data_IF_640888263478
#
_entry.id   IF_640888263478
#
_cell.length_a   1.000
_cell.length_b   1.000
_cell.length_c   1.000
_cell.angle_alpha   90.00
_cell.angle_beta   90.00
_cell.angle_gamma   90.00
#
_symmetry.space_group_name_H-M   'P 1'
#
loop_
_entity.id
_entity.type
_entity.pdbx_description
1 polymer ?
#
# COMPACT_ATOMS: atom_id res chain seq x y z
N UNK A 1 28.96 0.78 -6.74
CA UNK A 1 28.10 -0.49 -7.58
C UNK A 1 26.62 -0.66 -6.61
N UNK A 2 27.30 -1.20 -5.13
CA UNK A 2 26.04 -1.98 -4.17
C UNK A 2 24.82 -1.07 -4.39
N UNK A 3 25.29 0.14 -3.67
CA UNK A 3 23.97 0.81 -3.89
C UNK A 3 22.95 1.42 -4.47
N UNK A 4 23.51 1.45 -6.10
CA UNK A 4 22.94 1.38 -7.27
C UNK A 4 21.59 0.31 -7.70
N UNK A 5 22.53 -0.83 -7.13
CA UNK A 5 21.13 -1.99 -6.96
C UNK A 5 20.38 -1.56 -6.12
N UNK A 6 20.69 -1.37 -4.61
CA UNK A 6 19.09 -1.32 -3.91
C UNK A 6 18.27 -0.26 -4.04
N UNK A 7 18.61 1.10 -4.52
CA UNK A 7 18.52 2.02 -5.50
C UNK A 7 17.71 1.97 -6.48
N UNK A 8 18.03 0.65 -7.10
CA UNK A 8 17.13 0.48 -8.68
C UNK A 8 16.50 -0.84 -8.54
N UNK A 9 15.92 -1.63 -7.24
CA UNK A 9 15.43 -2.75 -7.08
C UNK A 9 13.83 -2.67 -7.70
N UNK A 10 12.86 -1.03 -7.29
CA UNK A 10 11.69 -1.00 -7.86
C UNK A 10 11.96 -0.90 -9.93
N UNK A 11 13.00 -0.24 -10.13
CA UNK A 11 12.77 -0.09 -11.76
C UNK A 11 13.53 -1.69 -12.48
N UNK A 12 14.14 -2.56 -11.58
CA UNK A 12 14.74 -3.51 -12.33
C UNK A 12 13.52 -4.61 -11.99
N UNK A 13 12.17 -4.72 -11.12
CA UNK A 13 11.25 -5.15 -11.35
C UNK A 13 10.27 -4.69 -12.65
N UNK A 14 10.05 -3.54 -12.68
CA UNK A 14 9.51 -2.86 -13.64
C UNK A 14 9.61 -3.43 -15.16
N UNK A 15 11.01 -4.22 -15.28
CA UNK A 15 11.50 -5.33 -16.19
C UNK A 15 11.10 -6.27 -16.08
N UNK A 16 10.81 -7.08 -14.73
CA UNK A 16 10.49 -8.67 -14.79
C UNK A 16 8.73 -8.91 -14.93
N UNK A 17 7.91 -7.71 -15.04
CA UNK A 17 6.67 -7.87 -14.99
C UNK A 17 6.37 -6.31 -15.22
N UNK A 18 5.35 -6.50 -16.09
CA UNK A 18 4.31 -5.53 -16.86
C UNK A 18 3.82 -4.09 -15.75
N UNK A 19 3.08 -4.77 -14.67
CA UNK A 19 2.44 -4.88 -13.24
C UNK A 19 3.02 -5.62 -11.89
N UNK A 20 3.38 -4.51 -11.14
CA UNK A 20 3.07 -5.48 -9.56
C UNK A 20 2.65 -4.21 -8.65
N UNK A 21 2.12 -5.08 -7.07
CA UNK A 21 1.33 -3.99 -5.93
C UNK A 21 2.76 -3.65 -5.35
N UNK A 22 3.10 -3.05 -4.70
CA UNK A 22 4.18 -2.67 -4.03
C UNK A 22 3.55 -2.56 -2.02
N UNK A 23 3.34 -3.67 -1.46
CA UNK A 23 3.29 -3.44 -0.41
C UNK A 23 4.39 -3.13 0.98
N UNK A 24 3.99 -2.46 1.88
CA UNK A 24 4.88 -1.56 2.93
C UNK A 24 4.18 -1.81 4.31
N UNK A 25 4.81 -2.85 5.26
CA UNK A 25 4.41 -3.47 6.22
C UNK A 25 5.57 -3.69 7.47
N UNK A 26 5.37 -3.65 8.67
CA UNK A 26 6.43 -3.76 9.34
C UNK A 26 6.11 -5.41 10.36
N UNK A 27 7.07 -5.66 10.56
CA UNK A 27 6.99 -6.78 11.47
C UNK A 27 8.18 -6.61 13.25
N UNK A 28 8.37 -6.77 13.72
CA UNK A 28 9.33 -7.11 14.93
C UNK A 28 10.49 -7.39 14.17
N UNK A 29 11.41 -7.47 14.14
CA UNK A 29 12.82 -7.72 13.68
C UNK A 29 13.21 -8.90 13.53
N UNK A 30 13.09 -9.59 14.52
CA UNK A 30 13.31 -11.23 15.17
C UNK A 30 12.25 -11.61 14.40
N UNK A 31 11.36 -11.46 13.96
CA UNK A 31 10.10 -12.40 13.24
C UNK A 31 10.32 -12.27 11.16
N UNK A 32 11.26 -11.36 11.00
CA UNK A 32 11.86 -10.97 9.64
C UNK A 32 11.97 -12.29 8.65
N UNK A 33 13.06 -13.21 8.81
CA UNK A 33 12.97 -14.58 8.62
C UNK A 33 11.70 -15.65 8.77
N UNK A 34 10.86 -15.21 9.52
CA UNK A 34 9.52 -15.80 9.89
C UNK A 34 8.43 -15.08 8.92
N UNK A 35 8.44 -14.02 8.80
CA UNK A 35 7.82 -13.38 7.56
C UNK A 35 8.02 -13.73 6.13
N UNK A 36 9.07 -13.37 6.06
CA UNK A 36 9.63 -13.69 4.79
C UNK A 36 9.65 -15.03 4.12
N UNK A 37 9.97 -15.98 4.89
CA UNK A 37 8.84 -17.47 5.22
C UNK A 37 7.82 -17.94 4.42
N UNK A 38 6.82 -16.79 4.81
CA UNK A 38 5.10 -17.04 4.97
C UNK A 38 5.08 -16.33 3.82
N UNK A 39 5.29 -15.51 3.48
CA UNK A 39 5.69 -14.75 2.25
C UNK A 39 5.96 -15.56 0.63
N UNK A 40 7.15 -16.21 1.42
CA UNK A 40 7.64 -17.51 -0.30
C UNK A 40 6.75 -18.32 -0.45
N UNK A 41 6.18 -19.03 1.08
CA UNK A 41 5.54 -20.33 0.72
C UNK A 41 3.85 -19.47 0.03
N UNK A 42 3.76 -18.95 0.56
CA UNK A 42 2.22 -17.67 -0.34
C UNK A 42 1.68 -17.52 -1.59
N UNK A 43 3.43 -17.30 -2.04
CA UNK A 43 3.83 -16.77 -3.28
C UNK A 43 3.45 -17.95 -4.22
N UNK A 44 4.11 -19.10 -3.85
CA UNK A 44 3.60 -20.28 -4.24
C UNK A 44 2.60 -20.86 -4.53
N UNK A 45 1.69 -21.18 -3.21
CA UNK A 45 0.42 -21.08 -2.91
C UNK A 45 -0.59 -20.64 -4.04
N UNK A 46 -0.36 -19.38 -4.19
CA UNK A 46 -1.57 -18.65 -4.80
C UNK A 46 -0.50 -18.82 -6.27
N UNK A 47 0.23 -18.82 -6.43
CA UNK A 47 0.96 -18.91 -7.77
C UNK A 47 0.98 -17.32 -8.52
N UNK A 48 1.52 -16.74 -7.26
CA UNK A 48 1.62 -15.08 -7.61
C UNK A 48 3.32 -14.91 -7.45
N UNK A 49 3.69 -14.34 -7.71
CA UNK A 49 5.23 -14.11 -8.16
C UNK A 49 5.69 -13.07 -6.79
N UNK A 50 7.07 -12.54 -6.15
CA UNK A 50 7.29 -11.89 -5.22
C UNK A 50 8.26 -11.71 -5.07
N UNK A 51 8.52 -10.44 -5.24
CA UNK A 51 9.90 -10.27 -4.96
C UNK A 51 10.16 -9.01 -3.57
N UNK A 52 11.00 -9.07 -2.69
CA UNK A 52 11.04 -8.67 -1.59
C UNK A 52 12.29 -7.87 -1.41
N UNK A 53 12.29 -6.69 -1.03
CA UNK A 53 13.51 -5.32 -0.61
C UNK A 53 12.59 -5.26 1.12
N UNK A 54 13.72 -4.85 1.46
CA UNK A 54 13.15 -4.23 2.71
C UNK A 54 14.33 -3.21 3.46
N UNK A 55 13.99 -2.83 4.89
CA UNK A 55 14.59 -2.28 5.71
C UNK A 55 14.70 -2.91 6.93
N UNK A 56 15.90 -3.63 7.16
CA UNK A 56 15.65 -5.05 7.77
C UNK A 56 16.15 -4.50 9.50
N UNK A 57 16.56 -3.29 9.22
CA UNK A 57 17.25 -2.23 10.48
C UNK A 57 15.89 -1.97 11.13
N UNK A 58 15.05 -2.18 10.71
CA UNK A 58 13.36 -1.08 11.75
C UNK A 58 12.16 -2.77 11.18
N UNK A 59 12.34 -3.62 10.73
CA UNK A 59 11.74 -4.09 10.06
C UNK A 59 10.77 -4.28 8.89
N UNK A 60 10.97 -2.99 8.40
CA UNK A 60 9.79 -2.52 6.97
C UNK A 60 10.33 -3.66 6.11
N UNK A 61 9.12 -4.34 5.57
CA UNK A 61 9.09 -5.14 4.31
C UNK A 61 8.60 -4.37 2.92
N UNK A 62 9.45 -4.51 2.23
CA UNK A 62 8.75 -4.18 0.97
C UNK A 62 8.21 -5.08 -0.34
N UNK A 63 7.45 -6.17 -0.03
CA UNK A 63 6.91 -7.01 -1.01
C UNK A 63 6.57 -6.29 -2.64
N UNK A 64 7.21 -6.65 -3.30
CA UNK A 64 6.82 -6.50 -4.71
C UNK A 64 6.11 -7.52 -5.44
N UNK A 65 5.04 -7.62 -5.54
CA UNK A 65 4.13 -8.67 -5.52
C UNK A 65 3.83 -8.37 -7.77
N UNK A 66 4.42 -9.16 -8.20
CA UNK A 66 4.37 -9.36 -9.51
C UNK A 66 3.09 -9.77 -10.53
N UNK A 67 2.10 -9.23 -11.24
CA UNK A 67 0.99 -9.71 -12.17
C UNK A 67 1.06 -9.41 -13.46
N UNK A 68 0.19 -9.53 -14.19
CA UNK A 68 -0.12 -9.05 -15.29
C UNK A 68 -1.91 -8.59 -15.45
N UNK A 69 -1.60 -7.46 -15.04
CA UNK A 69 -3.00 -6.63 -15.37
C UNK A 69 -3.96 -7.07 -16.51
N UNK A 70 -3.85 -7.87 -17.64
CA UNK A 70 -4.14 -8.15 -19.11
C UNK A 70 -4.60 -9.55 -18.87
N UNK A 71 -4.03 -10.79 -17.72
CA UNK A 71 -4.97 -11.90 -17.31
C UNK A 71 -6.09 -11.70 -16.14
N UNK A 72 -7.00 -11.99 -16.45
CA UNK A 72 -8.28 -12.35 -16.09
C UNK A 72 -7.68 -12.85 -14.23
N UNK A 73 -8.24 -12.23 -12.86
CA UNK A 73 -8.54 -12.40 -12.15
C UNK A 73 -6.84 -12.20 -11.54
N UNK A 74 -5.26 -11.54 -12.24
CA UNK A 74 -4.50 -12.11 -11.42
C UNK A 74 -4.26 -10.72 -10.67
N UNK A 75 -4.99 -9.41 -10.85
CA UNK A 75 -4.92 -8.38 -10.00
C UNK A 75 -5.47 -9.08 -8.64
N UNK A 76 -6.59 -10.19 -8.54
CA UNK A 76 -7.48 -10.21 -7.46
C UNK A 76 -6.95 -11.09 -6.69
N UNK A 77 -5.62 -11.71 -7.15
CA UNK A 77 -4.71 -12.53 -6.38
C UNK A 77 -3.72 -12.10 -6.02
N UNK A 78 -3.13 -10.94 -6.83
CA UNK A 78 -1.97 -9.72 -6.49
C UNK A 78 -2.66 -9.41 -4.74
N UNK A 79 -3.80 -9.12 -4.98
CA UNK A 79 -4.57 -8.07 -3.77
C UNK A 79 -4.70 -9.13 -2.58
N UNK A 80 -4.92 -10.41 -3.06
CA UNK A 80 -5.29 -11.02 -2.06
C UNK A 80 -4.13 -11.31 -0.97
N UNK A 81 -2.86 -12.17 -2.15
CA UNK A 81 -1.81 -11.77 -1.26
C UNK A 81 -1.46 -10.77 -0.88
N UNK A 82 -1.29 -9.50 -1.07
CA UNK A 82 -1.02 -8.09 -0.67
C UNK A 82 -1.70 -7.88 0.77
N UNK A 83 -3.19 -8.26 0.64
CA UNK A 83 -3.65 -8.06 2.37
C UNK A 83 -3.15 -9.12 3.11
N UNK A 84 -2.81 -10.47 2.43
CA UNK A 84 -2.80 -11.40 3.67
C UNK A 84 -1.27 -11.20 4.16
N UNK A 85 -0.44 -9.99 3.83
CA UNK A 85 0.81 -9.71 4.08
C UNK A 85 0.42 -8.93 4.90
N UNK A 86 -0.23 -7.57 4.72
CA UNK A 86 -1.13 -7.20 5.72
C UNK A 86 -1.03 -7.01 7.03
N UNK A 87 -2.00 -7.98 6.86
CA UNK A 87 -2.71 -8.93 8.18
C UNK A 87 -1.59 -9.98 8.97
N UNK A 88 -0.96 -10.66 8.02
CA UNK A 88 0.27 -11.04 8.90
C UNK A 88 0.89 -9.77 9.89
N UNK A 89 1.58 -8.97 9.05
CA UNK A 89 2.14 -7.85 9.58
C UNK A 89 1.65 -7.38 10.93
N UNK A 90 0.24 -6.78 11.06
CA UNK A 90 -0.61 -7.40 12.04
C UNK A 90 -0.52 -8.20 13.62
N UNK A 91 -0.86 -9.18 12.92
CA UNK A 91 -0.37 -10.62 13.83
C UNK A 91 1.06 -10.54 14.28
N UNK A 92 1.53 -10.45 13.93
CA UNK A 92 2.94 -10.38 14.10
C UNK A 92 3.66 -9.41 15.21
N UNK A 93 2.70 -8.44 15.58
CA UNK A 93 3.22 -7.46 16.88
C UNK A 93 3.97 -6.51 15.98
N UNK A 94 2.98 -5.65 14.32
CA UNK A 94 3.88 -5.19 13.40
C UNK A 94 2.78 -3.93 13.23
N UNK A 95 3.21 -3.52 11.93
CA UNK A 95 1.98 -2.39 11.35
C UNK A 95 1.69 -2.60 9.41
N UNK A 96 0.69 -2.43 9.39
CA UNK A 96 -0.04 -2.52 7.83
C UNK A 96 0.99 -1.00 6.92
N UNK A 97 1.48 -0.48 7.70
CA UNK A 97 2.48 0.26 6.63
C UNK A 97 3.90 1.05 7.85
N UNK A 98 4.68 1.11 7.34
CA UNK A 98 6.43 1.30 7.80
C UNK A 98 6.28 2.77 7.47
N UNK A 99 6.12 2.97 6.11
CA UNK A 99 6.90 4.15 5.42
C UNK A 99 5.64 4.81 4.69
N UNK A 100 4.96 4.28 3.68
CA UNK A 100 3.80 5.03 2.44
C UNK A 100 2.89 5.27 3.26
N UNK A 101 2.19 5.14 4.61
CA UNK A 101 0.87 5.25 4.84
C UNK A 101 -0.34 4.59 4.54
N UNK A 102 -1.56 4.63 4.39
CA UNK A 102 -2.76 4.00 4.47
C UNK A 102 -3.23 4.21 3.20
N UNK A 103 -3.67 5.69 2.98
CA UNK A 103 -4.12 6.18 1.76
C UNK A 103 -5.18 5.19 1.17
N UNK A 104 -5.64 5.31 -0.09
CA UNK A 104 -7.16 4.61 -0.55
C UNK A 104 -6.28 2.66 -0.09
N UNK A 105 -5.51 2.22 -0.59
CA UNK A 105 -4.96 0.88 -0.93
C UNK A 105 -4.87 -0.24 0.70
N UNK A 106 -4.50 0.63 2.00
CA UNK A 106 -4.86 0.19 2.70
C UNK A 106 -5.86 0.85 4.08
N UNK A 107 -7.09 1.60 3.35
CA UNK A 107 -7.89 1.98 4.65
C UNK A 107 -8.46 0.73 5.07
N UNK A 108 -8.84 -0.24 4.28
CA UNK A 108 -9.68 -1.31 4.79
C UNK A 108 -8.98 -2.38 5.58
N UNK A 109 -7.50 -2.17 6.17
CA UNK A 109 -6.97 -3.11 6.63
C UNK A 109 -6.53 -2.17 7.80
N UNK A 110 -6.96 -1.15 8.05
CA UNK A 110 -7.12 -0.01 9.47
C UNK A 110 -7.89 -0.93 10.20
N UNK A 111 -8.75 -1.59 10.58
CA UNK A 111 -9.17 -2.36 11.93
C UNK A 111 -9.01 -3.48 12.38
N UNK A 112 -7.81 -3.83 11.02
CA UNK A 112 -6.95 -4.93 11.80
C UNK A 112 -5.58 -4.81 12.52
N UNK A 113 -5.37 -3.25 12.66
CA UNK A 113 -4.19 -2.63 13.36
C UNK A 113 -4.81 -1.75 14.63
N UNK A 114 -6.26 -0.90 14.43
CA UNK A 114 -6.94 0.09 15.57
C UNK A 114 -7.89 -0.51 15.58
N UNK A 115 -8.54 -0.30 16.72
CA UNK A 115 -9.77 -0.42 17.62
C UNK A 115 -11.01 0.13 17.32
N UNK A 116 -11.96 -0.21 17.33
CA UNK A 116 -13.08 1.27 16.66
C UNK A 116 -13.21 2.69 17.29
N UNK A 117 -12.51 2.58 18.69
CA UNK A 117 -12.41 3.59 19.51
C UNK A 117 -11.24 4.63 18.88
N UNK A 118 -10.19 3.84 18.47
CA UNK A 118 -8.94 4.54 17.93
C UNK A 118 -9.44 5.16 16.66
N UNK A 119 -10.18 4.43 15.73
CA UNK A 119 -10.20 5.23 14.58
C UNK A 119 -11.38 5.77 14.60
N UNK A 120 -12.48 5.83 15.94
CA UNK A 120 -13.43 6.85 16.07
C UNK A 120 -12.71 8.39 16.88
N UNK A 121 -11.44 8.05 17.15
CA UNK A 121 -11.21 9.37 17.61
C UNK A 121 -10.24 9.87 16.49
N UNK A 122 -9.16 9.52 15.52
CA UNK A 122 -8.77 9.54 14.12
C UNK A 122 -9.75 10.37 13.57
N UNK A 123 -11.24 10.20 13.52
CA UNK A 123 -11.89 10.44 12.43
C UNK A 123 -12.72 11.99 13.02
N UNK A 124 -12.95 12.21 14.50
CA UNK A 124 -12.70 13.04 15.30
C UNK A 124 -11.76 14.26 15.06
N UNK A 125 -10.51 13.80 14.97
CA UNK A 125 -9.78 15.17 14.84
C UNK A 125 -9.48 15.11 13.29
N UNK A 126 -10.22 14.12 12.07
CA UNK A 126 -9.99 14.69 10.75
C UNK A 126 -11.24 15.82 10.50
N UNK A 127 -12.39 16.00 11.16
CA UNK A 127 -13.53 16.52 11.13
C UNK A 127 -13.09 17.63 12.16
N UNK A 128 -12.45 18.12 12.86
CA UNK A 128 -12.26 19.47 13.60
C UNK A 128 -11.58 20.23 12.63
N UNK A 129 -10.83 19.71 11.74
CA UNK A 129 -9.81 20.63 10.85
C UNK A 129 -10.90 20.85 9.25
N UNK A 130 -11.50 19.43 9.03
CA UNK A 130 -12.37 19.35 7.74
C UNK A 130 -13.56 18.82 7.71
N UNK A 131 -14.38 19.75 8.59
CA UNK A 131 -16.09 19.55 8.84
C UNK A 131 -16.27 19.07 7.38
N UNK A 132 -15.86 19.86 6.47
CA UNK A 132 -16.71 19.51 5.13
C UNK A 132 -16.11 18.27 4.36
N UNK A 133 -15.38 17.68 4.88
CA UNK A 133 -14.84 16.15 4.51
C UNK A 133 -14.41 16.32 2.40
N UNK A 134 -13.94 17.70 2.78
CA UNK A 134 -12.79 18.12 1.21
C UNK A 134 -11.70 17.48 1.04
N UNK A 135 -10.78 17.68 2.15
CA UNK A 135 -9.32 17.39 2.11
C UNK A 135 -9.48 15.31 1.89
N UNK A 136 -9.00 15.28 0.18
CA UNK A 136 -8.77 13.74 0.54
C UNK A 136 -9.84 12.91 0.54
N UNK A 137 -11.16 12.93 -0.01
CA UNK A 137 -12.10 12.14 0.53
C UNK A 137 -11.93 10.59 -0.07
N UNK A 138 -12.23 9.47 0.64
CA UNK A 138 -12.20 8.02 0.44
C UNK A 138 -11.26 7.76 0.97
N UNK A 139 -10.10 8.29 1.44
CA UNK A 139 -8.80 7.92 1.56
C UNK A 139 -8.71 7.93 3.17
N UNK A 140 -7.39 6.95 4.08
CA UNK A 140 -6.93 6.33 4.98
C UNK A 140 -8.22 5.86 6.28
N UNK A 141 -9.52 6.15 5.89
CA UNK A 141 -10.56 5.22 6.77
C UNK A 141 -11.89 4.47 5.92
N UNK A 142 -11.64 3.40 6.29
CA UNK A 142 -12.95 2.33 5.42
C UNK A 142 -14.16 3.06 5.13
N UNK A 143 -14.55 3.03 4.16
CA UNK A 143 -16.00 3.79 3.29
C UNK A 143 -16.13 3.63 1.89
N UNK A 144 -17.25 4.39 1.52
CA UNK A 144 -17.21 4.40 -0.12
C UNK A 144 -16.00 5.21 -0.72
N UNK A 145 -15.67 4.50 -1.39
CA UNK A 145 -14.40 5.33 -2.31
C UNK A 145 -14.63 6.88 -2.50
N UNK A 146 -13.79 7.89 -3.05
CA UNK A 146 -13.80 8.94 -3.85
C UNK A 146 -14.61 8.86 -5.30
N UNK A 147 -15.61 9.62 -5.22
CA UNK A 147 -15.53 9.63 -7.27
C UNK A 147 -14.39 9.37 -7.99
N UNK A 148 -14.87 8.80 -8.53
CA UNK A 148 -13.34 8.88 -9.58
C UNK A 148 -13.84 10.58 -10.53
N UNK A 149 -12.50 10.74 -11.36
CA UNK A 149 -12.23 11.92 -11.90
C UNK A 149 -13.12 11.89 -12.97
N UNK A 150 -14.39 12.44 -13.04
CA UNK A 150 -14.96 12.32 -14.44
C UNK A 150 -14.48 13.84 -15.90
N UNK A 151 -13.45 14.41 -14.90
CA UNK A 151 -12.88 15.53 -15.80
C UNK A 151 -11.46 15.03 -15.60
N UNK A 152 -11.07 14.98 -17.45
CA UNK A 152 -10.06 14.72 -17.84
C UNK A 152 -9.24 16.31 -18.34
N UNK A 153 -7.55 16.50 -18.79
CA UNK A 153 -6.59 17.35 -19.39
C UNK A 153 -6.49 18.27 -17.78
N UNK A 154 -6.36 19.46 -17.90
CA UNK A 154 -6.16 20.77 -17.37
C UNK A 154 -7.21 20.75 -16.29
N UNK A 155 -6.72 21.11 -15.07
CA UNK A 155 -7.78 21.38 -14.07
C UNK A 155 -8.18 23.01 -14.37
N UNK A 156 -9.72 23.26 -14.19
CA UNK A 156 -10.38 24.70 -14.72
C UNK A 156 -9.14 25.44 -14.04
N UNK A 157 -8.95 25.85 -12.95
CA UNK A 157 -7.66 26.68 -12.62
C UNK A 157 -6.69 26.65 -13.30
N UNK A 158 -6.09 26.00 -13.90
CA UNK A 158 -4.89 26.05 -15.24
C UNK A 158 -5.57 26.14 -16.29
N UNK A 159 -6.70 25.68 -16.48
CA UNK A 159 -7.14 26.72 -17.95
C UNK A 159 -7.02 27.80 -18.18
N UNK A 160 -7.77 28.35 -16.86
CA UNK A 160 -7.79 30.32 -16.08
C UNK A 160 -6.53 30.62 -15.75
N UNK A 161 -5.44 30.15 -15.77
CA UNK A 161 -4.39 30.58 -15.64
C UNK A 161 -4.00 30.66 -14.22
N UNK A 162 -4.90 30.84 -13.27
CA UNK A 162 -5.11 30.85 -11.62
C UNK A 162 -3.90 30.02 -11.03
N UNK A 163 -4.03 28.57 -11.55
CA UNK A 163 -2.65 27.82 -11.45
C UNK A 163 -1.62 27.69 -12.33
N UNK A 164 -0.29 26.70 -12.03
CA UNK A 164 0.35 26.35 -12.63
C UNK A 164 0.81 24.84 -12.35
N UNK A 165 1.02 23.80 -12.94
CA UNK A 165 1.42 22.63 -12.62
C UNK A 165 3.52 23.21 -13.23
N UNK A 166 3.78 22.91 -12.19
CA UNK A 166 5.55 23.12 -12.09
C UNK A 166 5.68 21.43 -12.13
#
# INVERSE_FOLDING_TARGET
>A
AIWKGRKSAFSAVGRLSPDFIVQDGVVPRRRLGEALRKIGAWSKEMNVRCANVFHAGDGNLHPLILYDGREAGALARAEALAGRILRMCVEMGGSISGEHGVGLEKRDYLPDMFSPDEVACLKRLRAAFDPLEIANPGKMFPGPGAPALTQHGLHPLEKAGVIARE
#
